data_IF_756259612812
#
_entry.id   IF_756259612812
#
_cell.length_a   1.000
_cell.length_b   1.000
_cell.length_c   1.000
_cell.angle_alpha   90.00
_cell.angle_beta   90.00
_cell.angle_gamma   90.00
#
_symmetry.space_group_name_H-M   'P 1'
#
loop_
_entity.id
_entity.type
_entity.pdbx_description
1 polymer ?
#
# COMPACT_ATOMS: atom_id res chain seq x y z
N UNK A 1 18.03 13.75 -13.51
CA UNK A 1 16.77 14.44 -13.39
C UNK A 1 15.89 14.23 -14.17
N UNK A 2 15.08 13.31 -13.97
CA UNK A 2 14.13 12.71 -14.70
C UNK A 2 12.71 13.35 -14.90
N UNK A 3 12.04 14.44 -15.72
CA UNK A 3 10.88 14.69 -15.41
C UNK A 3 10.30 13.75 -15.93
N UNK A 4 9.29 13.43 -14.65
CA UNK A 4 8.00 13.01 -15.10
C UNK A 4 7.04 12.91 -16.00
N UNK A 5 7.05 12.67 -17.25
CA UNK A 5 5.94 13.04 -18.48
C UNK A 5 4.63 12.69 -18.06
N UNK A 6 3.54 13.07 -17.79
CA UNK A 6 1.85 13.18 -17.10
C UNK A 6 1.61 13.04 -16.22
N UNK A 7 1.86 13.62 -15.26
CA UNK A 7 1.68 13.52 -14.32
C UNK A 7 0.08 15.16 -14.21
N UNK A 8 -0.91 15.14 -14.00
CA UNK A 8 -1.53 16.38 -14.22
C UNK A 8 -0.56 17.83 -13.27
N UNK A 9 -0.86 18.79 -13.80
CA UNK A 9 -0.77 19.96 -12.98
C UNK A 9 -0.85 20.12 -11.18
N UNK A 10 -0.29 20.31 -10.06
CA UNK A 10 -0.03 20.01 -9.11
C UNK A 10 -1.99 21.39 -8.87
N UNK A 11 -1.71 22.51 -9.19
CA UNK A 11 -3.12 22.92 -9.29
C UNK A 11 -4.44 22.73 -9.87
N UNK A 12 -4.36 21.02 -10.58
CA UNK A 12 -5.65 20.66 -10.94
C UNK A 12 -5.71 19.43 -9.95
N UNK A 13 -4.76 19.11 -9.29
CA UNK A 13 -4.99 17.91 -8.22
C UNK A 13 -5.06 18.34 -6.75
N UNK A 14 -4.78 19.12 -6.26
CA UNK A 14 -4.75 20.05 -4.68
C UNK A 14 -6.88 20.19 -4.26
N UNK A 15 -7.57 20.77 -5.67
CA UNK A 15 -8.65 21.19 -5.17
C UNK A 15 -9.50 19.72 -5.32
N UNK A 16 -9.09 18.51 -5.12
CA UNK A 16 -9.42 17.22 -5.18
C UNK A 16 -9.23 16.41 -3.95
N UNK A 17 -8.07 16.72 -3.05
CA UNK A 17 -8.10 16.83 -1.85
C UNK A 17 -9.19 17.11 -0.93
N UNK A 18 -9.38 15.65 -0.28
CA UNK A 18 -10.60 15.95 0.18
C UNK A 18 -10.99 17.10 1.91
N UNK A 19 -9.96 17.39 1.98
CA UNK A 19 -9.98 18.87 3.28
C UNK A 19 -10.04 20.08 2.64
N UNK A 20 -9.34 20.29 1.47
CA UNK A 20 -8.88 21.46 0.26
C UNK A 20 -9.98 22.82 0.42
N UNK A 21 -11.82 22.26 0.41
CA UNK A 21 -12.67 22.94 0.62
C UNK A 21 -12.38 23.80 2.12
N UNK A 22 -12.20 23.09 2.91
CA UNK A 22 -11.50 23.55 4.59
C UNK A 22 -10.64 24.03 5.02
N UNK A 23 -9.62 24.43 3.60
CA UNK A 23 -8.47 25.10 4.13
C UNK A 23 -8.84 26.96 4.02
N UNK A 24 -8.27 27.49 4.82
CA UNK A 24 -8.31 28.81 4.82
C UNK A 24 -7.23 29.49 3.30
N UNK A 25 -7.71 30.66 2.67
CA UNK A 25 -6.93 31.01 1.53
C UNK A 25 -5.53 31.24 2.14
N UNK A 26 -4.49 31.36 3.36
CA UNK A 26 -3.44 31.43 3.65
C UNK A 26 -3.10 30.00 3.61
N UNK A 27 -3.81 28.81 4.28
CA UNK A 27 -3.08 27.42 4.16
C UNK A 27 -3.12 26.83 2.72
N UNK A 28 -4.20 27.37 1.95
CA UNK A 28 -4.22 26.96 0.50
C UNK A 28 -2.96 27.71 -0.21
N UNK A 29 -2.60 28.83 0.07
CA UNK A 29 -1.77 29.58 -0.73
C UNK A 29 -0.27 28.70 -0.33
N UNK A 30 -0.14 28.08 1.10
CA UNK A 30 1.46 27.82 1.51
C UNK A 30 1.21 26.07 1.11
N UNK A 31 -0.07 25.59 1.01
CA UNK A 31 0.04 23.88 -0.03
C UNK A 31 0.45 24.09 -0.99
N UNK A 32 -0.58 25.60 -1.89
CA UNK A 32 0.03 25.40 -3.11
C UNK A 32 1.59 25.51 -3.69
N UNK A 33 2.22 26.27 -2.55
CA UNK A 33 3.50 26.98 -2.51
C UNK A 33 4.60 25.62 -2.52
N UNK A 34 4.43 24.66 -1.51
CA UNK A 34 4.89 23.66 -0.52
C UNK A 34 4.85 21.85 -1.92
N UNK A 35 3.74 22.34 -2.06
CA UNK A 35 3.55 20.67 -2.63
C UNK A 35 4.28 20.33 -3.65
N UNK A 36 4.85 19.34 -3.97
CA UNK A 36 5.27 18.54 -4.80
C UNK A 36 5.05 17.11 -5.26
N UNK A 37 5.35 16.76 -6.58
CA UNK A 37 5.31 15.87 -7.04
C UNK A 37 6.71 15.09 -7.12
N UNK A 38 6.54 13.67 -6.59
CA UNK A 38 7.88 12.69 -6.66
C UNK A 38 7.49 11.58 -7.97
N UNK A 39 8.40 10.83 -7.90
CA UNK A 39 8.70 9.32 -8.89
C UNK A 39 9.42 8.77 -7.88
N UNK A 40 8.94 7.16 -8.19
CA UNK A 40 10.11 6.29 -7.51
C UNK A 40 9.40 5.32 -8.54
N UNK A 41 10.62 4.50 -8.70
CA UNK A 41 10.99 3.48 -9.63
C UNK A 41 10.21 1.99 -8.61
N UNK A 42 9.92 0.80 -9.32
CA UNK A 42 9.72 -0.20 -8.80
C UNK A 42 10.63 -1.02 -7.94
N UNK A 43 9.99 -1.02 -6.77
CA UNK A 43 11.28 -1.26 -5.55
C UNK A 43 11.66 -0.85 -4.75
N UNK A 44 11.58 0.62 -5.21
CA UNK A 44 12.16 1.52 -4.98
C UNK A 44 11.81 2.16 -3.52
N UNK A 45 12.69 2.32 -1.75
CA UNK A 45 12.22 2.66 -0.65
C UNK A 45 11.46 4.13 -0.71
N UNK A 46 10.73 4.27 -0.32
CA UNK A 46 9.69 5.98 -0.42
C UNK A 46 10.66 6.59 1.56
N UNK A 47 10.55 5.92 2.04
CA UNK A 47 10.74 6.21 3.58
C UNK A 47 10.79 4.82 4.29
N UNK A 48 11.77 4.75 5.35
CA UNK A 48 12.45 3.73 6.25
C UNK A 48 12.65 4.31 7.61
N UNK A 49 12.38 5.33 7.64
CA UNK A 49 12.72 5.56 9.47
C UNK A 49 11.93 7.55 9.46
N UNK A 50 11.74 7.49 10.64
CA UNK A 50 10.93 9.22 10.93
C UNK A 50 12.05 10.12 10.59
N UNK A 51 13.17 10.00 10.49
CA UNK A 51 14.57 11.09 9.69
C UNK A 51 13.86 10.96 8.20
N UNK A 52 13.63 10.00 7.49
CA UNK A 52 12.82 9.62 5.88
C UNK A 52 11.51 11.05 5.83
N UNK A 53 10.70 11.30 6.90
CA UNK A 53 8.97 11.31 6.71
C UNK A 53 8.96 12.52 5.51
N UNK A 54 8.05 12.13 4.73
CA UNK A 54 8.02 13.04 3.82
C UNK A 54 6.90 13.64 4.23
N UNK A 55 5.49 13.84 4.93
CA UNK A 55 4.63 14.09 4.99
C UNK A 55 3.33 13.29 4.73
N UNK A 56 2.24 13.69 4.25
CA UNK A 56 1.03 13.27 3.43
C UNK A 56 1.47 13.25 2.10
N UNK A 57 1.17 11.71 1.32
CA UNK A 57 1.58 11.23 -0.07
C UNK A 57 -0.10 11.02 -0.35
N UNK A 58 -0.38 12.06 -1.36
CA UNK A 58 -1.39 11.55 -2.26
C UNK A 58 -0.83 10.44 -4.39
N UNK A 59 -1.14 9.16 -4.32
CA UNK A 59 -0.51 8.38 -5.12
C UNK A 59 -1.78 8.78 -5.82
N UNK A 60 -0.50 9.41 -7.04
CA UNK A 60 -1.55 9.52 -8.57
C UNK A 60 -1.35 8.73 -9.29
N UNK A 61 -0.38 7.84 -9.39
CA UNK A 61 -0.04 6.70 -10.26
C UNK A 61 0.73 5.37 -9.31
N UNK A 62 0.44 4.47 -9.95
CA UNK A 62 1.04 2.89 -8.98
C UNK A 62 0.57 3.22 -8.00
N UNK A 63 1.66 2.06 -7.26
CA UNK A 63 1.05 1.52 -5.75
C UNK A 63 2.30 1.73 -4.50
N UNK A 64 2.19 2.04 -3.37
CA UNK A 64 2.63 1.58 -2.69
C UNK A 64 2.46 0.28 -1.24
N UNK A 65 3.62 -0.12 -0.96
CA UNK A 65 3.33 -1.23 0.38
C UNK A 65 4.19 -0.46 1.04
N UNK A 66 3.51 -0.65 2.24
CA UNK A 66 3.67 -0.03 4.01
C UNK A 66 4.16 -1.78 4.58
N UNK A 67 5.29 -2.22 5.11
CA UNK A 67 5.95 -2.88 5.62
C UNK A 67 6.36 -2.37 6.86
N UNK A 68 6.73 -3.96 7.90
CA UNK A 68 7.56 -4.28 8.79
C UNK A 68 8.87 -4.97 8.41
N UNK A 69 9.84 -4.99 8.44
CA UNK A 69 10.92 -6.12 8.68
C UNK A 69 11.46 -6.28 10.17
N UNK A 70 11.82 -7.25 10.32
CA UNK A 70 12.38 -7.80 11.58
C UNK A 70 13.57 -7.78 11.38
N UNK A 71 14.19 -8.07 12.68
CA UNK A 71 15.72 -8.20 13.06
C UNK A 71 16.43 -9.34 12.05
N UNK A 72 15.77 -10.32 11.95
CA UNK A 72 15.67 -11.54 10.74
C UNK A 72 16.00 -11.02 9.24
N UNK A 73 15.48 -9.76 9.07
CA UNK A 73 15.07 -9.55 7.38
C UNK A 73 13.95 -9.53 6.95
N UNK A 74 12.81 -10.60 7.66
CA UNK A 74 11.74 -11.15 7.36
C UNK A 74 10.88 -9.81 7.25
N UNK A 75 10.02 -9.91 5.88
CA UNK A 75 9.21 -8.28 5.79
C UNK A 75 7.77 -9.23 5.88
N UNK A 76 7.21 -8.30 6.77
CA UNK A 76 5.35 -8.50 6.59
C UNK A 76 4.81 -7.10 6.41
N UNK A 77 3.73 -7.47 5.22
CA UNK A 77 2.80 -6.08 4.24
C UNK A 77 1.97 -5.97 5.61
N UNK A 78 1.79 -4.54 6.19
CA UNK A 78 0.80 -4.60 6.91
C UNK A 78 -0.48 -4.15 6.13
N UNK A 79 -0.42 -3.12 4.87
CA UNK A 79 -1.42 -3.10 3.80
C UNK A 79 -0.46 -2.38 2.69
N UNK A 80 -1.70 -2.14 1.60
CA UNK A 80 -0.75 -0.84 0.64
C UNK A 80 -2.42 0.21 0.23
N UNK A 81 -1.09 1.09 -0.29
CA UNK A 81 -2.52 2.22 -1.06
C UNK A 81 -2.30 2.45 -2.32
N UNK A 82 -3.27 2.39 -3.41
CA UNK A 82 -2.80 2.79 -4.43
C UNK A 82 -3.54 3.71 -5.30
N UNK A 83 -3.43 4.12 -6.59
CA UNK A 83 -3.69 5.56 -7.47
C UNK A 83 -5.24 5.81 -7.05
N UNK A 84 -5.24 7.05 -6.10
CA UNK A 84 -5.96 7.63 -5.60
C UNK A 84 -6.02 7.89 -4.26
N UNK A 85 -5.73 6.94 -4.04
CA UNK A 85 -5.21 7.08 -1.48
C UNK A 85 -4.18 7.91 -1.37
N UNK A 86 -4.64 8.06 -0.44
CA UNK A 86 -3.64 8.39 0.59
C UNK A 86 -2.67 7.38 1.53
N UNK A 87 -1.24 8.08 1.38
CA UNK A 87 -0.57 7.24 3.00
C UNK A 87 -0.20 8.29 3.86
N UNK A 88 -0.69 8.52 4.83
CA UNK A 88 -0.35 9.20 5.83
C UNK A 88 0.86 8.59 6.83
N UNK A 89 1.02 7.51 6.84
CA UNK A 89 2.15 6.69 7.33
C UNK A 89 3.40 7.45 7.17
N UNK A 90 3.45 7.90 5.77
CA UNK A 90 5.10 9.06 5.40
C UNK A 90 4.69 10.10 6.38
N UNK A 91 4.03 10.59 7.18
CA UNK A 91 4.10 11.94 8.08
C UNK A 91 4.27 10.87 9.26
N UNK A 92 4.96 10.29 9.50
CA UNK A 92 5.39 9.32 11.12
C UNK A 92 5.43 10.71 12.05
N UNK A 93 6.68 11.37 11.74
CA UNK A 93 6.92 12.52 12.38
C UNK A 93 6.48 13.51 12.80
N UNK A 94 5.03 13.47 12.33
CA UNK A 94 4.39 14.44 12.74
C UNK A 94 3.01 13.83 13.75
N UNK A 95 2.61 12.39 13.73
CA UNK A 95 2.14 11.57 14.00
C UNK A 95 2.97 11.22 15.11
N UNK A 96 2.64 11.55 16.45
CA UNK A 96 3.57 10.81 17.51
C UNK A 96 2.92 9.69 18.11
N UNK A 97 1.99 9.56 18.07
CA UNK A 97 1.60 8.14 18.68
C UNK A 97 1.53 6.82 17.81
N UNK A 98 2.21 7.20 16.01
CA UNK A 98 2.88 6.12 15.97
C UNK A 98 4.54 5.48 16.29
N UNK A 99 4.20 4.40 17.24
CA UNK A 99 5.50 4.04 17.83
C UNK A 99 6.30 3.09 17.00
N UNK A 100 5.95 2.38 15.83
CA UNK A 100 6.30 1.52 15.42
C UNK A 100 7.25 2.29 13.70
N UNK A 101 8.37 1.63 13.32
CA UNK A 101 9.09 2.19 12.16
C UNK A 101 8.40 1.34 10.76
N UNK A 102 7.45 1.94 9.85
CA UNK A 102 7.02 1.15 8.49
C UNK A 102 8.18 1.59 7.82
N UNK A 103 8.45 0.60 6.70
CA UNK A 103 8.75 1.00 5.35
C UNK A 103 8.04 1.22 4.13
N UNK A 104 7.85 2.27 3.96
CA UNK A 104 7.02 2.77 2.84
C UNK A 104 7.93 2.01 1.55
N UNK A 105 7.72 1.46 0.46
CA UNK A 105 8.22 1.26 -0.55
C UNK A 105 7.14 1.22 -1.86
N UNK A 106 7.74 1.51 -3.40
CA UNK A 106 7.23 2.05 -4.31
C UNK A 106 7.16 0.54 -4.92
N UNK A 107 5.97 -0.60 -4.92
CA UNK A 107 5.54 -2.11 -5.17
C UNK A 107 5.74 -1.88 -6.90
N UNK A 108 5.41 -0.75 -7.85
CA UNK A 108 5.59 -0.92 -9.36
C UNK A 108 5.78 1.22 -9.52
N UNK A 109 6.28 1.43 -10.66
CA UNK A 109 6.74 2.45 -11.15
C UNK A 109 5.85 3.75 -10.73
N UNK A 110 5.73 4.51 -9.37
CA UNK A 110 4.58 5.45 -8.46
C UNK A 110 4.98 6.20 -8.63
N UNK A 111 3.42 7.44 -9.09
CA UNK A 111 4.36 9.06 -8.88
C UNK A 111 3.25 9.31 -7.74
N UNK A 112 3.27 10.32 -6.88
CA UNK A 112 2.91 11.27 -5.77
C UNK A 112 2.90 12.58 -5.62
N UNK A 113 2.00 12.63 -5.44
CA UNK A 113 1.90 14.31 -4.65
C UNK A 113 2.18 14.43 -3.38
N UNK A 114 3.44 15.26 -3.08
CA UNK A 114 3.70 15.23 -1.68
C UNK A 114 3.27 16.51 -0.70
N UNK A 115 3.07 16.62 0.05
CA UNK A 115 2.95 17.34 0.94
C UNK A 115 2.91 17.32 2.17
N UNK A 116 4.79 18.27 1.98
CA UNK A 116 5.69 18.41 3.08
C UNK A 116 5.36 17.77 5.02
N UNK A 117 6.20 17.50 5.38
CA UNK A 117 5.64 17.35 6.61
C UNK A 117 5.94 18.06 7.51
N UNK A 118 6.62 19.50 7.05
CA UNK A 118 6.22 21.22 7.98
C UNK A 118 5.37 21.78 7.73
N UNK A 119 4.70 21.09 6.33
CA UNK A 119 3.15 21.84 6.13
C UNK A 119 2.47 20.74 6.64
N UNK A 120 1.94 20.30 6.72
CA UNK A 120 1.30 18.61 7.25
C UNK A 120 0.89 18.90 8.95
N UNK A 121 2.69 19.24 9.88
CA UNK A 121 2.62 19.54 11.13
C UNK A 121 1.55 20.99 11.24
N UNK A 122 2.05 22.04 10.44
CA UNK A 122 0.88 23.57 10.78
C UNK A 122 -0.20 23.27 10.45
N UNK A 123 -0.92 22.72 9.48
CA UNK A 123 -1.99 22.35 8.90
C UNK A 123 -2.60 21.40 10.49
N UNK A 124 -2.38 20.32 10.68
CA UNK A 124 -2.94 19.69 11.82
C UNK A 124 -2.82 20.49 13.10
N UNK A 125 -2.20 21.31 13.55
CA UNK A 125 -2.31 22.31 14.49
C UNK A 125 -3.19 22.95 14.64
N UNK A 126 -4.00 23.66 12.95
CA UNK A 126 -4.77 24.72 13.25
C UNK A 126 -6.18 24.53 12.74
N UNK A 127 -5.98 23.48 11.63
CA UNK A 127 -6.80 22.68 10.85
C UNK A 127 -7.69 21.62 11.54
N UNK A 128 -8.66 21.80 11.81
CA UNK A 128 -9.81 20.77 12.37
C UNK A 128 -9.81 19.42 11.53
N UNK A 129 -10.44 19.84 9.76
CA UNK A 129 -10.65 19.06 9.53
C UNK A 129 -9.35 18.63 8.50
N UNK A 130 -8.35 18.69 8.50
CA UNK A 130 -7.02 18.34 7.79
C UNK A 130 -6.50 17.19 9.27
N UNK A 131 -6.63 17.56 10.71
CA UNK A 131 -6.15 16.59 11.44
C UNK A 131 -7.83 15.35 11.52
N UNK A 132 -8.48 15.49 11.70
CA UNK A 132 -10.16 14.74 10.95
C UNK A 132 -9.41 13.63 9.95
N UNK A 133 -9.39 14.28 8.81
CA UNK A 133 -8.95 13.83 7.63
C UNK A 133 -7.92 12.53 8.01
N UNK A 134 -6.67 13.10 8.70
CA UNK A 134 -5.47 12.57 9.17
C UNK A 134 -6.10 11.28 9.87
N UNK A 135 -6.42 11.13 11.00
CA UNK A 135 -6.78 10.14 12.03
C UNK A 135 -8.01 9.34 11.18
N UNK A 136 -8.67 9.88 10.47
CA UNK A 136 -10.10 8.56 9.46
C UNK A 136 -8.75 7.99 8.79
N UNK A 137 -8.02 8.69 8.27
CA UNK A 137 -6.74 7.66 7.31
C UNK A 137 -6.56 6.49 8.33
N UNK A 138 -6.07 6.97 9.18
CA UNK A 138 -4.67 6.22 9.95
C UNK A 138 -5.88 4.94 10.79
N UNK A 139 -7.11 5.42 11.22
CA UNK A 139 -8.23 4.52 11.49
C UNK A 139 -8.41 3.60 10.62
N UNK A 140 -8.65 3.65 9.22
CA UNK A 140 -8.81 2.88 8.11
C UNK A 140 -7.98 2.15 7.94
N UNK A 141 -6.68 2.33 8.42
CA UNK A 141 -5.29 1.36 7.92
C UNK A 141 -5.09 0.52 9.28
N UNK A 142 -5.27 0.88 10.55
CA UNK A 142 -5.23 0.55 11.69
C UNK A 142 -5.92 -0.63 11.63
N UNK A 143 -7.55 -0.68 10.54
CA UNK A 143 -8.58 -1.62 10.27
C UNK A 143 -7.86 -3.08 9.60
N UNK A 144 -7.26 -2.50 8.72
CA UNK A 144 -6.44 -2.90 7.53
C UNK A 144 -5.50 -4.07 7.98
N UNK A 145 -4.63 -3.45 8.94
CA UNK A 145 -3.74 -4.20 9.56
C UNK A 145 -4.18 -5.16 10.93
N UNK A 146 -4.91 -4.37 11.29
CA UNK A 146 -5.54 -6.09 12.25
C UNK A 146 -6.06 -6.54 11.33
N UNK A 147 -6.61 -6.99 10.66
CA UNK A 147 -7.59 -7.89 9.55
C UNK A 147 -6.12 -8.61 9.17
N UNK A 148 -5.12 -7.84 8.63
CA UNK A 148 -3.98 -8.98 8.07
C UNK A 148 -3.28 -9.80 9.33
N UNK A 149 -3.62 -9.13 10.40
CA UNK A 149 -3.26 -9.98 11.44
C UNK A 149 -3.90 -11.26 11.89
N UNK A 150 -5.37 -10.99 11.74
CA UNK A 150 -6.14 -12.14 12.03
C UNK A 150 -5.87 -13.03 11.05
N UNK A 151 -5.55 -12.76 9.96
CA UNK A 151 -5.30 -13.74 9.11
C UNK A 151 -4.30 -14.83 9.13
N UNK A 152 -3.25 -13.95 9.18
CA UNK A 152 -1.95 -14.77 10.05
C UNK A 152 -1.83 -15.52 11.11
N UNK A 153 -2.67 -15.22 12.23
CA UNK A 153 -2.56 -15.76 13.21
C UNK A 153 -3.78 -16.83 13.57
N UNK A 154 -5.18 -16.81 12.45
CA UNK A 154 -6.23 -18.15 12.23
C UNK A 154 -6.44 -18.71 11.21
N UNK A 155 -6.37 -18.20 10.47
CA UNK A 155 -5.97 -19.35 9.13
C UNK A 155 -4.88 -19.97 8.91
N UNK A 156 -5.30 -21.21 8.60
CA UNK A 156 -3.51 -21.62 7.54
C UNK A 156 -3.55 -21.28 6.50
N UNK A 157 -2.46 -21.40 6.02
CA UNK A 157 -1.56 -21.43 4.84
C UNK A 157 -2.63 -21.33 3.61
N UNK A 158 -2.65 -22.41 3.55
CA UNK A 158 -3.95 -22.94 2.38
C UNK A 158 -4.71 -22.29 2.08
N UNK A 159 -5.36 -21.83 3.26
CA UNK A 159 -7.16 -20.98 3.34
C UNK A 159 -6.29 -19.48 3.18
N UNK A 160 -5.39 -19.11 3.49
CA UNK A 160 -4.86 -17.57 2.98
C UNK A 160 -4.47 -17.66 1.91
N UNK A 161 -3.65 -18.42 0.75
CA UNK A 161 -3.32 -18.65 -0.43
C UNK A 161 -4.45 -18.61 -1.08
N UNK A 162 -5.60 -19.46 -0.85
CA UNK A 162 -6.96 -19.93 -1.69
C UNK A 162 -7.40 -18.68 -1.42
N UNK A 163 -7.85 -17.35 -0.43
CA UNK A 163 -8.25 -16.39 -0.18
C UNK A 163 -7.56 -15.12 -1.12
N UNK A 164 -6.45 -15.39 -0.81
CA UNK A 164 -5.61 -14.41 -2.18
C UNK A 164 -5.97 -14.99 -3.76
N UNK A 165 -5.88 -15.97 -4.41
CA UNK A 165 -6.41 -15.79 -5.46
C UNK A 165 -8.03 -16.09 -5.73
N UNK A 166 -8.67 -16.17 -4.65
CA UNK A 166 -9.81 -16.21 -4.80
C UNK A 166 -10.57 -14.10 -5.15
N UNK A 167 -9.80 -13.32 -3.82
CA UNK A 167 -9.80 -12.28 -4.28
C UNK A 167 -9.09 -11.39 -5.37
N UNK A 168 -8.03 -12.06 -6.15
CA UNK A 168 -7.40 -11.43 -7.30
C UNK A 168 -8.45 -11.82 -8.67
N UNK A 169 -8.93 -13.26 -8.78
CA UNK A 169 -9.68 -12.93 -9.89
C UNK A 169 -11.22 -12.38 -9.35
N UNK A 170 -11.85 -12.24 -8.09
CA UNK A 170 -12.87 -10.86 -7.96
C UNK A 170 -12.84 -9.65 -8.67
N UNK A 171 -11.60 -9.44 -8.34
CA UNK A 171 -10.87 -7.93 -8.47
C UNK A 171 -10.70 -7.99 -9.87
N UNK A 172 -10.49 -8.62 -10.74
CA UNK A 172 -9.96 -8.45 -12.10
C UNK A 172 -10.53 -9.54 -12.89
N UNK A 173 -11.82 -10.08 -12.53
CA UNK A 173 -12.25 -11.40 -13.37
C UNK A 173 -11.49 -12.10 -14.29
N UNK A 174 -10.21 -12.16 -14.27
CA UNK A 174 -9.15 -12.77 -14.65
C UNK A 174 -8.70 -14.40 -14.50
N UNK A 175 -8.23 -14.95 -14.23
CA UNK A 175 -8.03 -16.65 -14.12
C UNK A 175 -6.72 -16.31 -14.01
N UNK A 176 -6.08 -15.31 -14.64
CA UNK A 176 -3.96 -15.29 -14.98
C UNK A 176 -3.76 -14.08 -13.90
N UNK A 177 -2.42 -14.80 -12.79
CA UNK A 177 -2.47 -14.02 -11.36
C UNK A 177 -1.09 -13.94 -12.23
N UNK A 178 -0.21 -12.68 -13.12
CA UNK A 178 1.04 -12.38 -13.54
C UNK A 178 1.88 -11.91 -11.71
N UNK A 179 2.45 -12.89 -11.30
CA UNK A 179 2.72 -12.46 -10.26
C UNK A 179 3.55 -14.14 -10.22
N UNK A 180 5.46 -13.32 -9.76
CA UNK A 180 6.13 -14.67 -9.08
C UNK A 180 5.93 -15.47 -7.85
N UNK A 181 6.36 -16.34 -7.62
CA UNK A 181 6.28 -17.02 -6.75
C UNK A 181 6.39 -16.50 -5.15
N UNK A 182 7.69 -15.32 -5.51
CA UNK A 182 8.09 -14.04 -4.12
C UNK A 182 7.64 -13.28 -4.15
N UNK A 183 6.58 -12.90 -5.00
CA UNK A 183 5.59 -11.75 -4.97
C UNK A 183 4.41 -12.31 -4.26
N UNK A 184 3.73 -13.23 -4.82
CA UNK A 184 3.00 -14.39 -4.07
C UNK A 184 3.46 -13.91 -2.55
N UNK A 185 4.63 -14.43 -2.14
CA UNK A 185 4.83 -14.91 -0.37
C UNK A 185 5.00 -13.43 0.11
N UNK A 186 5.10 -12.17 -0.28
CA UNK A 186 5.38 -11.11 -0.21
C UNK A 186 3.82 -10.88 0.18
N UNK A 187 2.94 -10.89 -0.76
CA UNK A 187 1.51 -10.92 -0.54
C UNK A 187 0.30 -11.34 0.32
N UNK A 188 0.82 -12.51 1.07
CA UNK A 188 0.55 -13.37 1.41
C UNK A 188 1.23 -13.71 2.95
N UNK A 189 2.20 -13.26 3.04
CA UNK A 189 2.87 -12.78 4.48
C UNK A 189 3.39 -14.19 4.54
N UNK A 190 4.32 -14.63 3.71
CA UNK A 190 5.09 -15.84 4.34
C UNK A 190 6.59 -16.11 3.06
N UNK A 191 7.01 -17.07 3.50
CA UNK A 191 8.23 -17.74 2.51
C UNK A 191 8.07 -18.05 1.51
N UNK A 192 8.70 -17.55 0.42
CA UNK A 192 8.80 -18.46 -1.45
C UNK A 192 8.59 -19.25 -1.02
N UNK A 193 9.11 -20.37 -0.65
CA UNK A 193 9.49 -22.01 -0.72
C UNK A 193 8.04 -22.51 0.47
N UNK A 194 7.44 -21.72 1.12
CA UNK A 194 6.22 -22.67 1.70
C UNK A 194 4.96 -22.12 0.51
N UNK A 195 5.04 -20.76 0.37
CA UNK A 195 4.24 -20.77 -1.11
C UNK A 195 4.23 -21.62 -2.09
N UNK A 196 6.02 -21.95 -2.46
CA UNK A 196 6.17 -22.85 -3.98
C UNK A 196 5.58 -24.00 -3.52
N UNK A 197 5.86 -24.96 -2.12
CA UNK A 197 4.95 -26.19 -1.84
C UNK A 197 3.53 -26.46 -1.72
N UNK A 198 2.85 -25.02 -1.01
CA UNK A 198 1.59 -25.19 -1.42
C UNK A 198 1.38 -25.17 -2.77
N UNK A 199 1.55 -24.00 -3.70
CA UNK A 199 1.24 -23.97 -5.03
C UNK A 199 1.47 -25.48 -5.92
N UNK A 200 2.86 -25.91 -5.59
CA UNK A 200 2.94 -27.48 -5.96
C UNK A 200 1.62 -28.63 -5.69
N UNK A 201 1.01 -28.71 -4.19
CA UNK A 201 -0.50 -29.18 -3.95
C UNK A 201 -1.53 -28.97 -4.36
N UNK A 202 -1.66 -27.45 -4.63
CA UNK A 202 -2.79 -26.88 -5.07
C UNK A 202 -2.85 -27.33 -7.07
N UNK A 203 -1.64 -27.47 -7.67
CA UNK A 203 -1.58 -28.01 -8.86
C UNK A 203 -2.21 -29.52 -8.95
N UNK A 204 -1.37 -30.10 -8.02
CA UNK A 204 -1.40 -31.78 -8.15
C UNK A 204 -3.48 -31.98 -7.56
N UNK A 205 -3.82 -31.29 -6.90
CA UNK A 205 -5.75 -31.31 -6.87
C UNK A 205 -6.12 -30.41 -7.99
N UNK A 206 -5.81 -30.57 -8.72
CA UNK A 206 -5.76 -29.74 -10.56
C UNK A 206 -6.41 -28.17 -9.80
N UNK A 207 -6.26 -27.36 -8.91
CA UNK A 207 -7.09 -26.22 -8.52
C UNK A 207 -6.39 -24.90 -9.17
N UNK A 208 -4.75 -25.03 -10.01
CA UNK A 208 -4.03 -23.85 -10.44
C UNK A 208 -3.32 -24.48 -11.49
N UNK A 209 -2.86 -23.59 -12.42
CA UNK A 209 -1.36 -24.44 -13.31
C UNK A 209 -0.71 -23.16 -13.27
N UNK A 210 0.67 -23.66 -12.59
CA UNK A 210 1.78 -23.26 -12.58
C UNK A 210 2.66 -22.76 -13.90
N UNK A 211 2.94 -21.40 -14.20
CA UNK A 211 3.43 -21.19 -15.74
C UNK A 211 4.39 -20.26 -15.41
N UNK A 212 5.56 -19.87 -15.95
CA UNK A 212 6.62 -19.08 -15.77
C UNK A 212 6.17 -17.58 -15.72
N UNK A 213 6.33 -16.99 -14.24
CA UNK A 213 5.79 -15.79 -13.99
C UNK A 213 4.68 -15.42 -14.33
N UNK A 214 3.25 -16.50 -14.27
CA UNK A 214 2.21 -16.23 -13.73
C UNK A 214 1.70 -17.65 -13.16
N UNK A 215 0.78 -17.84 -12.42
CA UNK A 215 -0.26 -18.55 -11.72
C UNK A 215 -1.89 -18.89 -12.83
N UNK A 216 -2.28 -19.55 -13.25
CA UNK A 216 -3.79 -19.85 -13.63
C UNK A 216 -4.31 -20.70 -12.62
N UNK A 217 -5.62 -19.86 -12.68
CA UNK A 217 -6.51 -20.34 -11.68
C UNK A 217 -7.50 -21.66 -12.57
N UNK A 218 -7.56 -22.50 -11.94
CA UNK A 218 -8.40 -23.77 -12.96
C UNK A 218 -9.77 -24.21 -12.40
N UNK A 219 -10.10 -24.45 -11.32
CA UNK A 219 -10.91 -24.85 -10.42
C UNK A 219 -10.98 -23.71 -8.74
N UNK A 220 -12.09 -22.63 -9.27
CA UNK A 220 -12.46 -21.73 -8.53
C UNK A 220 -13.24 -22.11 -7.26
N UNK A 221 -13.35 -23.24 -7.87
CA UNK A 221 -14.79 -23.88 -6.62
C UNK A 221 -13.97 -24.52 -5.90
N UNK A 222 -12.93 -25.31 -6.66
CA UNK A 222 -12.25 -25.80 -5.41
C UNK A 222 -11.48 -25.21 -4.73
N UNK A 223 -10.89 -24.19 -4.77
CA UNK A 223 -10.33 -23.25 -3.66
C UNK A 223 -11.06 -22.77 -2.97
N UNK A 224 -12.45 -22.13 -3.33
CA UNK A 224 -13.25 -21.79 -2.29
C UNK A 224 -13.86 -22.62 -0.62
N UNK A 225 -13.79 -24.19 -1.68
CA UNK A 225 -13.81 -25.31 -0.22
C UNK A 225 -12.92 -25.55 0.54
N UNK A 226 -11.70 -24.68 0.26
CA UNK A 226 -10.75 -24.85 1.46
C UNK A 226 -11.12 -23.69 2.44
N UNK A 227 -11.35 -22.71 2.20
CA UNK A 227 -11.91 -21.38 2.96
C UNK A 227 -12.95 -21.97 4.16
#
# INVERSE_FOLDING_TARGET
>A
MITGLNAPPISQILPKIPFWANLSSEEKALVSQRALTKSFNKDQIITSDRSACLGIILILKGGVRISLISDEGREITLYRAHAGEFCVSTASCVIHQLTFEAIVSAEEDTTVLVIPSSVTARLMERNIYVRSFVFEQETERYSQTIWAIQQMLFKKFDQRLATYFIDAYQSTGKPEIKKTQEEIARDVNSAREVVARMLKDFAAKGFVEIRRGKIVLKNIEGLKKIL
#
